data_IF_805970980754
#
_entry.id   IF_805970980754
#
_cell.length_a   1.000
_cell.length_b   1.000
_cell.length_c   1.000
_cell.angle_alpha   90.00
_cell.angle_beta   90.00
_cell.angle_gamma   90.00
#
_symmetry.space_group_name_H-M   'P 1'
#
loop_
_entity.id
_entity.type
_entity.pdbx_description
1 polymer ?
#
# COMPACT_ATOMS: atom_id res chain seq x y z
N UNK A 1 16.52 -14.03 -0.45
CA UNK A 1 17.79 -14.64 -0.32
C UNK A 1 18.69 -14.11 -1.23
N UNK A 2 20.13 -14.16 -1.14
CA UNK A 2 21.33 -14.32 -2.43
C UNK A 2 22.09 -15.40 -2.43
N UNK A 3 22.62 -15.38 -3.71
CA UNK A 3 23.45 -16.24 -4.55
C UNK A 3 24.09 -17.09 -3.32
N UNK A 4 24.85 -16.10 -2.52
CA UNK A 4 25.76 -16.81 -1.10
C UNK A 4 24.98 -17.83 -0.06
N UNK A 5 23.43 -17.43 0.08
CA UNK A 5 22.40 -18.04 1.00
C UNK A 5 22.07 -19.85 0.32
N UNK A 6 22.87 -20.22 -0.92
CA UNK A 6 22.58 -21.11 -2.00
C UNK A 6 22.73 -22.82 -0.72
N UNK A 7 24.08 -22.40 -0.56
CA UNK A 7 24.91 -23.54 0.65
C UNK A 7 23.96 -23.71 1.91
N UNK A 8 24.04 -22.79 2.66
CA UNK A 8 23.57 -22.95 3.90
C UNK A 8 21.64 -23.22 3.37
N UNK A 9 20.77 -22.69 2.87
CA UNK A 9 19.69 -23.07 2.28
C UNK A 9 18.88 -24.95 1.88
N UNK A 10 20.31 -25.28 1.28
CA UNK A 10 20.49 -26.74 0.94
C UNK A 10 20.62 -27.67 2.06
N UNK A 11 21.92 -27.28 2.85
CA UNK A 11 21.96 -27.94 4.33
C UNK A 11 20.52 -27.59 5.25
N UNK A 12 19.88 -26.59 5.21
CA UNK A 12 18.46 -26.38 6.26
C UNK A 12 17.66 -26.93 5.81
N UNK A 13 17.26 -27.46 4.10
CA UNK A 13 16.04 -28.46 3.61
C UNK A 13 16.90 -29.84 4.12
N UNK A 14 18.06 -29.93 3.78
CA UNK A 14 18.63 -31.49 4.33
C UNK A 14 18.30 -31.75 5.89
N UNK A 15 18.35 -30.59 6.48
CA UNK A 15 18.15 -30.99 7.74
C UNK A 15 16.91 -31.07 8.31
N UNK A 16 15.79 -30.18 7.87
CA UNK A 16 14.22 -30.63 7.49
C UNK A 16 13.97 -32.33 6.94
N UNK A 17 14.35 -32.23 6.13
CA UNK A 17 14.00 -33.86 5.63
C UNK A 17 14.70 -34.73 6.64
N UNK A 18 15.73 -34.96 7.24
CA UNK A 18 16.12 -35.52 8.23
C UNK A 18 15.13 -35.64 9.71
N UNK A 19 14.62 -34.34 10.05
CA UNK A 19 13.71 -34.64 11.25
C UNK A 19 12.65 -34.97 10.80
N UNK A 20 12.28 -35.08 9.42
CA UNK A 20 10.92 -35.59 9.12
C UNK A 20 10.68 -37.15 8.85
N UNK A 21 12.29 -37.53 8.89
CA UNK A 21 12.28 -38.66 8.27
C UNK A 21 12.46 -39.35 6.87
N UNK A 22 12.58 -37.95 5.93
CA UNK A 22 12.11 -38.05 4.58
C UNK A 22 13.90 -38.40 3.85
N UNK A 23 13.61 -38.74 2.31
CA UNK A 23 14.99 -38.62 1.54
C UNK A 23 15.22 -36.68 0.79
N UNK A 24 16.16 -36.62 0.89
CA UNK A 24 17.08 -35.06 0.42
C UNK A 24 16.32 -34.78 -0.78
N UNK A 25 15.81 -34.02 -0.46
CA UNK A 25 14.97 -33.44 -1.90
C UNK A 25 15.88 -33.53 -3.22
N UNK A 26 15.29 -33.53 -4.06
CA UNK A 26 15.82 -33.31 -5.66
C UNK A 26 16.12 -31.74 -5.96
N UNK A 27 17.37 -31.67 -7.11
CA UNK A 27 18.07 -30.75 -7.19
C UNK A 27 16.79 -29.67 -7.58
N UNK A 28 16.36 -30.27 -8.25
CA UNK A 28 15.02 -29.27 -9.17
C UNK A 28 13.94 -28.71 -8.19
N UNK A 29 14.01 -29.44 -7.30
CA UNK A 29 12.60 -29.54 -6.31
C UNK A 29 13.45 -28.23 -5.26
N UNK A 30 14.52 -28.25 -5.05
CA UNK A 30 15.41 -27.40 -4.21
C UNK A 30 15.35 -26.12 -4.95
N UNK A 31 16.05 -26.02 -6.40
CA UNK A 31 15.92 -25.19 -7.27
C UNK A 31 14.41 -23.70 -6.94
N UNK A 32 13.11 -24.87 -7.55
CA UNK A 32 11.82 -23.72 -6.97
C UNK A 32 11.79 -23.58 -5.90
N UNK A 33 12.11 -24.32 -4.67
CA UNK A 33 11.86 -23.74 -3.17
C UNK A 33 12.69 -22.59 -2.91
N UNK A 34 13.91 -22.67 -3.33
CA UNK A 34 14.63 -20.87 -3.62
C UNK A 34 14.65 -20.09 -4.58
N UNK A 35 14.20 -19.99 -5.81
CA UNK A 35 13.15 -18.98 -6.51
C UNK A 35 11.86 -18.53 -5.62
N UNK A 36 11.26 -19.51 -5.17
CA UNK A 36 10.04 -19.27 -4.46
C UNK A 36 10.36 -18.14 -3.10
N UNK A 37 11.54 -18.72 -2.67
CA UNK A 37 11.62 -17.52 -1.49
C UNK A 37 12.82 -16.82 -1.62
N UNK A 38 13.23 -16.81 -2.95
CA UNK A 38 14.67 -15.46 -2.93
C UNK A 38 14.35 -13.88 -2.67
N UNK A 39 12.88 -13.65 -2.82
CA UNK A 39 12.59 -12.39 -2.38
C UNK A 39 12.46 -11.62 -1.14
N UNK A 40 12.79 -12.89 -0.16
CA UNK A 40 12.65 -12.74 1.15
C UNK A 40 14.13 -12.87 2.04
N UNK A 41 14.49 -12.65 3.63
CA UNK A 41 15.48 -12.83 3.58
C UNK A 41 15.61 -13.60 4.69
N UNK A 42 17.22 -14.25 4.45
CA UNK A 42 17.02 -15.66 4.50
C UNK A 42 17.15 -16.02 5.99
N UNK A 43 17.61 -15.23 6.84
CA UNK A 43 17.27 -15.72 8.67
C UNK A 43 15.65 -15.35 8.53
N UNK A 44 14.87 -14.74 7.67
CA UNK A 44 13.53 -15.14 7.99
C UNK A 44 12.84 -16.29 7.68
N UNK A 45 13.50 -16.60 6.36
CA UNK A 45 13.20 -18.02 6.08
C UNK A 45 13.40 -19.12 6.95
N UNK A 46 14.53 -18.77 7.69
CA UNK A 46 14.91 -19.81 8.62
C UNK A 46 13.83 -19.83 10.03
N UNK A 47 13.75 -18.52 10.53
CA UNK A 47 12.69 -18.23 11.72
C UNK A 47 11.89 -18.62 11.09
N UNK A 48 10.72 -18.75 10.03
CA UNK A 48 9.32 -19.16 9.80
C UNK A 48 9.78 -20.60 9.56
N UNK A 49 10.99 -21.32 9.12
CA UNK A 49 10.97 -23.01 9.42
C UNK A 49 10.89 -23.57 10.61
N UNK A 50 11.57 -22.45 11.72
CA UNK A 50 11.77 -23.23 12.60
C UNK A 50 10.39 -23.25 13.29
N UNK A 51 9.93 -22.41 13.33
CA UNK A 51 8.00 -21.34 14.15
C UNK A 51 7.40 -23.02 13.04
N UNK A 52 7.60 -23.31 12.21
CA UNK A 52 6.65 -24.10 11.60
C UNK A 52 6.58 -25.42 12.27
N UNK A 53 8.15 -26.26 12.29
CA UNK A 53 8.72 -27.09 12.65
C UNK A 53 7.76 -27.54 14.32
N UNK A 54 8.22 -26.26 15.14
CA UNK A 54 7.68 -26.24 16.27
C UNK A 54 6.27 -26.85 16.48
N UNK A 55 5.13 -25.78 15.49
CA UNK A 55 3.77 -26.15 15.60
C UNK A 55 3.28 -27.20 14.53
N UNK A 56 3.98 -27.80 13.34
CA UNK A 56 3.62 -28.63 12.78
C UNK A 56 4.09 -30.06 12.90
N UNK A 57 3.15 -31.18 12.57
CA UNK A 57 3.89 -32.74 12.79
C UNK A 57 4.44 -33.30 11.00
N UNK A 58 3.91 -32.44 10.32
CA UNK A 58 4.23 -32.50 8.99
C UNK A 58 4.83 -31.29 8.48
N UNK A 59 5.85 -32.11 6.71
CA UNK A 59 6.50 -31.23 6.36
C UNK A 59 6.05 -29.73 5.93
N UNK A 60 6.68 -28.66 5.51
CA UNK A 60 6.11 -27.71 5.64
C UNK A 60 5.75 -28.29 3.60
N UNK A 61 5.16 -26.98 3.88
CA UNK A 61 4.68 -26.80 1.97
C UNK A 61 5.43 -25.69 1.54
N UNK A 62 5.52 -24.88 0.34
CA UNK A 62 6.25 -23.88 0.29
C UNK A 62 4.74 -22.73 0.66
N UNK A 63 3.79 -23.16 0.61
CA UNK A 63 2.59 -21.86 0.56
C UNK A 63 2.43 -21.47 2.08
N UNK A 64 2.88 -22.42 3.10
CA UNK A 64 2.61 -22.75 4.66
C UNK A 64 3.90 -21.89 4.97
N UNK A 65 5.52 -21.27 4.54
CA UNK A 65 6.42 -20.68 4.89
C UNK A 65 5.98 -19.45 4.11
N UNK A 66 5.43 -19.36 2.88
CA UNK A 66 5.25 -17.99 2.56
C UNK A 66 4.22 -17.23 3.16
N UNK A 67 3.24 -18.25 4.47
CA UNK A 67 2.15 -16.95 5.15
C UNK A 67 2.89 -17.11 5.98
N UNK A 68 3.86 -17.42 6.45
CA UNK A 68 5.15 -17.45 8.23
C UNK A 68 6.03 -16.00 7.86
N UNK A 69 6.27 -16.05 6.28
CA UNK A 69 7.71 -14.89 5.97
C UNK A 69 6.51 -13.71 5.96
N UNK A 70 7.01 -12.54 6.38
CA UNK A 70 7.02 -11.35 6.11
C UNK A 70 7.45 -10.93 4.77
N UNK A 71 7.07 -10.22 3.49
CA UNK A 71 7.73 -9.79 2.58
C UNK A 71 8.68 -8.67 3.05
N UNK A 72 9.96 -8.77 2.40
CA UNK A 72 11.02 -7.68 2.69
C UNK A 72 10.16 -6.12 2.53
N UNK A 73 10.61 -5.06 3.21
CA UNK A 73 9.47 -4.07 3.26
C UNK A 73 10.22 -3.49 2.15
N UNK A 74 9.53 -2.59 1.08
CA UNK A 74 10.10 -2.15 -0.09
C UNK A 74 10.54 -0.95 0.31
N UNK A 75 12.05 -0.99 0.45
CA UNK A 75 12.49 0.18 0.85
C UNK A 75 12.58 1.68 -0.34
N UNK A 76 11.26 2.12 0.21
CA UNK A 76 11.00 3.62 -0.48
C UNK A 76 12.04 4.40 -0.26
N UNK A 77 13.19 4.53 -1.28
CA UNK A 77 14.20 5.63 -0.89
C UNK A 77 13.74 6.90 -1.32
N UNK A 78 13.41 7.78 -0.12
CA UNK A 78 13.12 9.17 -0.20
C UNK A 78 14.01 9.97 -1.46
N UNK A 79 13.56 10.30 -2.44
CA UNK A 79 14.16 11.05 -3.25
C UNK A 79 14.35 12.33 -2.27
N UNK A 80 16.29 12.59 -2.43
CA UNK A 80 16.32 13.90 -2.28
C UNK A 80 15.10 15.32 -2.37
N UNK A 81 14.83 16.35 -1.33
CA UNK A 81 13.88 17.34 -2.23
C UNK A 81 14.77 18.35 -2.54
N UNK A 82 14.19 18.10 -3.78
CA UNK A 82 14.65 19.36 -5.24
C UNK A 82 15.40 21.09 -4.32
N UNK A 83 16.70 20.99 -4.62
CA UNK A 83 16.86 22.54 -4.04
C UNK A 83 16.39 23.71 -4.80
N UNK A 84 15.04 23.81 -4.78
CA UNK A 84 14.60 25.11 -5.16
C UNK A 84 14.59 26.48 -4.71
N UNK A 85 14.85 27.90 -5.23
CA UNK A 85 15.04 28.99 -4.92
C UNK A 85 13.70 29.12 -4.76
N UNK A 86 13.22 29.83 -3.39
CA UNK A 86 11.96 30.94 -3.19
C UNK A 86 10.70 31.39 -4.02
N UNK A 87 12.05 32.01 -5.18
CA UNK A 87 11.27 32.74 -6.31
C UNK A 87 10.90 31.36 -7.13
N UNK A 88 12.08 30.50 -7.97
CA UNK A 88 11.28 29.21 -8.68
C UNK A 88 10.69 28.65 -8.22
N UNK A 89 10.38 28.58 -6.79
CA UNK A 89 9.12 27.95 -6.21
C UNK A 89 7.64 28.58 -6.43
N UNK A 90 7.70 29.95 -6.10
CA UNK A 90 6.64 30.35 -6.26
C UNK A 90 6.20 30.31 -8.09
N UNK A 91 7.34 30.19 -8.85
CA UNK A 91 7.01 30.01 -10.34
C UNK A 91 6.01 29.12 -10.72
N UNK A 92 7.03 27.89 -10.15
CA UNK A 92 6.00 26.61 -10.42
C UNK A 92 4.64 26.10 -9.71
N UNK A 93 4.71 26.67 -8.54
CA UNK A 93 3.66 26.93 -7.57
C UNK A 93 1.93 27.56 -8.36
N UNK A 94 2.51 28.62 -9.40
CA UNK A 94 2.13 29.18 -10.38
C UNK A 94 1.31 28.89 -11.21
N UNK A 95 2.40 28.13 -11.97
CA UNK A 95 2.03 27.21 -12.91
C UNK A 95 1.07 25.75 -12.47
N UNK A 96 1.38 25.36 -11.45
CA UNK A 96 0.56 24.48 -11.11
C UNK A 96 -0.92 25.21 -11.29
N UNK A 97 -0.94 25.55 -10.13
CA UNK A 97 -2.48 26.21 -9.42
C UNK A 97 -3.22 26.85 -11.62
N UNK A 98 -2.39 27.69 -11.90
CA UNK A 98 -3.18 27.81 -13.54
C UNK A 98 -3.00 26.36 -14.30
N UNK A 99 -2.44 25.34 -14.28
CA UNK A 99 -2.65 24.26 -14.95
C UNK A 99 -4.17 23.66 -14.20
N UNK A 100 -4.23 23.69 -12.73
CA UNK A 100 -5.70 23.23 -12.10
C UNK A 100 -6.87 24.36 -12.68
N UNK A 101 -6.39 25.18 -12.28
CA UNK A 101 -7.75 25.86 -13.01
C UNK A 101 -7.92 26.05 -14.27
N UNK A 102 -6.99 25.85 -15.18
CA UNK A 102 -7.37 25.50 -16.55
C UNK A 102 -7.84 23.95 -16.90
N UNK A 103 -7.94 23.14 -16.16
CA UNK A 103 -8.25 21.65 -15.73
C UNK A 103 -9.17 21.40 -15.16
N UNK A 104 -9.59 21.99 -14.09
CA UNK A 104 -10.70 22.28 -13.37
C UNK A 104 -11.64 21.77 -14.08
N UNK A 105 -12.30 20.07 -13.75
CA UNK A 105 -14.02 19.76 -14.15
C UNK A 105 -14.51 21.29 -14.27
N UNK A 106 -15.27 22.03 -15.19
CA UNK A 106 -16.40 22.76 -15.03
C UNK A 106 -17.76 21.88 -14.90
N UNK A 107 -17.31 22.16 -13.20
CA UNK A 107 -18.52 21.65 -12.76
C UNK A 107 -19.67 22.83 -12.73
N UNK A 108 -20.54 22.22 -14.15
CA UNK A 108 -21.91 22.80 -13.85
C UNK A 108 -22.85 22.08 -12.91
N UNK A 109 -22.26 22.67 -11.34
CA UNK A 109 -23.29 22.71 -10.58
C UNK A 109 -24.80 23.68 -11.15
N UNK A 110 -25.28 22.84 -11.41
CA UNK A 110 -26.55 23.11 -11.75
C UNK A 110 -27.38 23.96 -10.40
N UNK A 111 -27.62 25.46 -11.12
CA UNK A 111 -28.17 26.35 -10.25
C UNK A 111 -28.82 25.98 -9.60
N UNK A 112 -29.62 24.91 -10.55
CA UNK A 112 -31.30 24.32 -9.57
C UNK A 112 -30.83 23.48 -8.73
N UNK A 113 -29.72 22.50 -8.54
CA UNK A 113 -29.71 21.82 -7.50
C UNK A 113 -29.29 22.82 -6.32
N UNK A 114 -28.68 24.02 -6.77
CA UNK A 114 -28.43 24.56 -5.30
C UNK A 114 -29.51 25.85 -4.53
N UNK A 115 -30.68 25.96 -5.68
CA UNK A 115 -31.79 26.12 -5.33
C UNK A 115 -32.52 25.61 -4.77
N UNK A 116 -32.57 24.49 -5.10
CA UNK A 116 -33.24 23.10 -4.39
C UNK A 116 -32.91 23.14 -3.00
N UNK A 117 -31.42 22.69 -2.71
CA UNK A 117 -30.77 22.27 -1.82
C UNK A 117 -31.21 23.86 -0.82
N UNK A 118 -30.44 24.83 -0.92
CA UNK A 118 -31.17 26.49 -0.12
C UNK A 118 -32.82 26.45 0.07
N UNK A 119 -33.66 25.98 -0.87
CA UNK A 119 -35.03 26.22 -0.02
C UNK A 119 -35.49 24.61 0.71
N UNK A 120 -34.58 23.68 0.78
CA UNK A 120 -35.04 22.47 1.71
C UNK A 120 -34.23 22.64 2.84
N UNK A 121 -33.54 23.80 3.16
CA UNK A 121 -32.46 24.51 4.13
C UNK A 121 -33.36 25.20 5.18
N UNK A 122 -34.05 26.32 4.14
CA UNK A 122 -34.85 27.36 4.60
C UNK A 122 -36.39 26.69 4.92
N UNK A 123 -36.90 25.21 4.57
CA UNK A 123 -38.13 25.01 5.01
C UNK A 123 -37.77 24.46 6.49
N UNK A 124 -36.92 23.88 6.74
CA UNK A 124 -36.25 22.95 8.29
C UNK A 124 -34.86 23.62 9.17
N UNK A 125 -35.17 25.13 9.37
CA UNK A 125 -34.19 25.64 10.09
C UNK A 125 -33.40 25.33 11.29
N UNK A 126 -34.68 24.47 12.18
CA UNK A 126 -33.69 23.98 13.21
C UNK A 126 -33.04 22.79 13.24
N UNK A 127 -32.56 22.60 12.00
CA UNK A 127 -32.14 21.70 11.49
C UNK A 127 -30.18 21.61 10.94
N UNK A 128 -30.09 22.96 10.73
CA UNK A 128 -29.25 23.51 9.97
C UNK A 128 -28.56 24.86 10.79
N UNK A 129 -27.54 24.45 10.79
CA UNK A 129 -26.01 25.62 11.49
C UNK A 129 -26.75 26.49 11.00
N UNK A 130 -26.32 27.74 11.62
CA UNK A 130 -26.48 29.23 11.35
C UNK A 130 -26.14 29.87 10.05
N UNK A 131 -24.81 29.24 9.66
CA UNK A 131 -24.03 29.55 8.76
C UNK A 131 -24.71 28.85 7.78
N UNK A 132 -25.27 28.09 7.58
CA UNK A 132 -25.92 27.36 6.58
C UNK A 132 -27.16 27.86 6.03
N UNK A 133 -28.23 28.34 6.85
CA UNK A 133 -28.84 29.54 6.74
C UNK A 133 -28.80 31.00 6.07
N UNK A 134 -27.60 31.21 5.93
CA UNK A 134 -27.19 32.75 5.78
C UNK A 134 -27.09 32.49 4.15
N UNK A 135 -25.67 30.97 3.50
CA UNK A 135 -25.35 30.90 2.47
C UNK A 135 -27.00 30.53 1.63
N UNK A 136 -27.94 29.85 2.18
CA UNK A 136 -28.85 29.37 1.30
C UNK A 136 -29.84 30.65 1.32
N UNK A 137 -29.68 31.31 1.58
CA UNK A 137 -30.51 32.81 1.50
C UNK A 137 -29.71 33.44 0.51
N UNK A 138 -28.67 33.86 0.25
CA UNK A 138 -27.29 34.21 -0.11
C UNK A 138 -27.38 33.15 -1.78
N UNK A 139 -27.83 31.80 -1.99
CA UNK A 139 -27.92 31.40 -2.67
C UNK A 139 -29.32 31.47 -3.91
N UNK A 140 -30.44 31.87 -3.18
CA UNK A 140 -31.98 32.13 -3.51
C UNK A 140 -31.26 33.75 -4.26
N UNK A 141 -30.40 34.85 -3.53
CA UNK A 141 -30.75 36.09 -4.00
C UNK A 141 -29.56 36.17 -5.37
N UNK A 142 -28.74 35.07 -5.65
CA UNK A 142 -27.61 35.23 -6.36
C UNK A 142 -28.50 34.82 -7.89
N UNK A 143 -28.77 36.04 -8.63
CA UNK A 143 -29.11 35.90 -9.78
C UNK A 143 -27.89 35.45 -11.10
#
# INVERSE_FOLDING_TARGET
MQEQDKIGFKDMMNSLCTIYGKQPLDKDTLRIWFYKLEKFQFNEVTKAFDKYVDTSKFMPTPSDILMLVKEKPVQYNSLPAPKLSLDQNRLYSANVMKYVDDHKPIEQKNLKDMRAWAYRIIANPKNYPAISLKFAKDAINSK
#
